data_IF_060990758801
#
_entry.id   IF_060990758801
#
_cell.length_a   1.000
_cell.length_b   1.000
_cell.length_c   1.000
_cell.angle_alpha   90.00
_cell.angle_beta   90.00
_cell.angle_gamma   90.00
#
_symmetry.space_group_name_H-M   'P 1'
#
loop_
_entity.id
_entity.type
_entity.pdbx_description
1 polymer ?
#
# COMPACT_ATOMS: atom_id res chain seq x y z
N UNK A 1 -7.04 16.57 9.93
CA UNK A 1 -6.57 16.36 11.03
C UNK A 1 -5.25 14.48 11.29
N UNK A 2 -5.76 13.76 10.59
CA UNK A 2 -4.95 12.69 10.74
C UNK A 2 -3.57 12.85 9.88
N UNK A 3 -3.59 13.61 9.22
CA UNK A 3 -2.52 13.91 8.18
C UNK A 3 -1.08 14.06 9.19
N UNK A 4 -1.43 14.98 9.89
CA UNK A 4 -0.09 15.23 11.22
C UNK A 4 0.20 14.53 11.59
N UNK A 5 -0.26 13.37 12.28
CA UNK A 5 -0.12 12.52 13.31
C UNK A 5 0.41 11.00 12.38
N UNK A 6 0.33 10.99 11.10
CA UNK A 6 0.63 9.88 10.41
C UNK A 6 1.75 10.54 9.01
N UNK A 7 2.59 10.99 9.17
CA UNK A 7 3.54 11.47 7.92
C UNK A 7 3.73 10.63 7.22
N UNK A 8 3.94 10.88 6.44
CA UNK A 8 5.10 9.74 5.41
C UNK A 8 6.57 10.59 5.59
N UNK A 9 7.69 9.70 6.26
CA UNK A 9 9.11 10.16 6.60
C UNK A 9 9.63 10.66 5.33
N UNK A 10 10.38 11.83 5.79
CA UNK A 10 11.42 11.72 4.58
C UNK A 10 12.64 11.13 4.47
N UNK A 11 12.82 10.18 3.36
CA UNK A 11 13.90 8.74 3.23
C UNK A 11 14.63 8.80 1.93
N UNK A 12 15.84 8.39 2.17
CA UNK A 12 16.43 7.72 1.06
C UNK A 12 16.64 6.17 0.76
N UNK A 13 16.02 5.49 0.11
CA UNK A 13 16.20 4.18 0.25
C UNK A 13 16.34 3.52 -1.63
N UNK A 14 16.23 2.49 -1.83
CA UNK A 14 16.20 1.57 -3.13
C UNK A 14 14.79 1.04 -3.19
N UNK A 15 14.31 0.60 -3.94
CA UNK A 15 12.96 -0.13 -4.58
C UNK A 15 13.89 -1.24 -4.74
N UNK A 16 13.80 -2.55 -3.66
CA UNK A 16 14.50 -3.91 -4.11
C UNK A 16 13.12 -5.10 -4.72
N UNK A 17 11.67 -4.87 -4.24
CA UNK A 17 10.68 -5.83 -5.21
C UNK A 17 9.37 -5.59 -5.38
N UNK A 18 9.13 -6.15 -6.20
CA UNK A 18 7.64 -6.03 -6.67
C UNK A 18 6.83 -6.97 -5.94
N UNK A 19 5.55 -7.05 -4.89
CA UNK A 19 5.20 -8.10 -4.81
C UNK A 19 3.70 -8.22 -5.40
N UNK A 20 3.43 -9.14 -5.73
CA UNK A 20 1.72 -9.72 -6.47
C UNK A 20 1.07 -10.13 -6.31
N UNK A 21 -0.43 -9.48 -5.65
CA UNK A 21 -1.73 -10.11 -4.85
C UNK A 21 -1.00 -9.98 -3.94
N UNK A 22 -0.77 -9.13 -2.74
CA UNK A 22 -0.49 -9.73 -1.38
C UNK A 22 -1.62 -9.99 -0.29
N UNK A 23 -1.11 -10.18 0.84
CA UNK A 23 -1.52 -10.45 1.68
C UNK A 23 -0.88 -9.27 2.32
N UNK A 24 -1.90 -8.87 3.29
CA UNK A 24 -2.00 -7.63 3.93
C UNK A 24 -2.02 -8.24 5.88
N UNK A 25 -0.40 -8.01 6.16
CA UNK A 25 -0.84 -7.91 7.62
C UNK A 25 -0.94 -6.74 8.82
N UNK A 26 -1.90 -6.26 8.79
CA UNK A 26 -2.88 -5.15 9.62
C UNK A 26 -1.87 -4.71 10.92
N UNK A 27 -0.88 -3.80 10.64
CA UNK A 27 -0.09 -3.10 11.89
C UNK A 27 -0.99 -3.03 12.95
N UNK A 28 -0.10 -3.10 14.32
CA UNK A 28 -1.14 -3.08 15.28
C UNK A 28 -1.42 -1.54 15.92
N UNK A 29 -0.93 -0.94 15.36
CA UNK A 29 -1.77 0.37 15.28
C UNK A 29 -3.15 0.56 15.07
N UNK A 30 -3.52 -0.04 13.34
CA UNK A 30 -4.45 0.28 12.78
C UNK A 30 -5.54 -0.66 13.76
N UNK A 31 -4.91 -1.90 14.29
CA UNK A 31 -5.60 -2.95 14.76
C UNK A 31 -6.63 -2.12 16.22
N UNK A 32 -6.10 -1.29 16.79
CA UNK A 32 -6.26 -0.82 17.71
C UNK A 32 -7.20 0.16 17.62
N UNK A 33 -6.67 1.20 17.05
CA UNK A 33 -7.24 2.45 16.88
C UNK A 33 -8.85 2.46 15.65
N UNK A 34 -8.50 1.21 14.69
CA UNK A 34 -9.72 1.19 13.87
C UNK A 34 -10.89 -0.04 13.53
N UNK A 35 -9.90 -0.98 13.17
CA UNK A 35 -10.44 -2.34 13.74
C UNK A 35 -10.89 -2.78 14.26
N UNK A 36 -10.07 -3.24 15.67
CA UNK A 36 -11.17 -3.11 17.17
C UNK A 36 -12.35 -2.62 17.36
N UNK A 37 -12.10 -0.86 17.07
CA UNK A 37 -13.77 -0.45 17.07
C UNK A 37 -14.44 -0.37 15.95
N UNK A 38 -14.37 -0.71 14.48
CA UNK A 38 -14.98 -1.07 13.76
C UNK A 38 -16.17 -2.76 13.88
N UNK A 39 -14.49 -3.55 14.30
CA UNK A 39 -15.16 -4.56 14.91
C UNK A 39 -16.33 -4.66 15.89
N UNK A 40 -16.63 -3.81 17.11
CA UNK A 40 -17.45 -3.73 18.16
C UNK A 40 -18.73 -2.93 17.76
N UNK A 41 -18.06 -2.38 16.24
CA UNK A 41 -19.62 -1.80 16.00
C UNK A 41 -20.67 -2.91 15.04
N UNK A 42 -19.70 -3.83 14.16
CA UNK A 42 -20.40 -4.75 13.57
C UNK A 42 -19.53 -5.98 13.34
N UNK A 43 -20.52 -7.24 13.52
CA UNK A 43 -19.95 -7.84 13.72
C UNK A 43 -19.74 -8.85 12.26
N UNK A 44 -20.00 -8.35 11.06
CA UNK A 44 -19.82 -8.86 9.86
C UNK A 44 -18.69 -8.30 9.31
N UNK A 45 -17.78 -7.02 10.30
CA UNK A 45 -16.93 -6.39 9.31
C UNK A 45 -15.48 -7.27 8.55
N UNK A 46 -15.19 -8.56 9.62
CA UNK A 46 -14.23 -9.48 9.07
C UNK A 46 -14.22 -9.89 7.78
N UNK A 47 -15.88 -10.31 7.76
CA UNK A 47 -16.32 -11.30 6.59
C UNK A 47 -16.46 -10.33 5.29
N UNK A 48 -16.59 -8.73 5.69
CA UNK A 48 -17.44 -7.98 4.12
C UNK A 48 -15.59 -7.54 4.33
N UNK A 49 -14.63 -7.46 4.63
CA UNK A 49 -13.59 -7.13 4.66
C UNK A 49 -12.61 -7.87 4.24
N UNK A 50 -12.60 -9.33 4.27
CA UNK A 50 -11.74 -10.42 3.87
C UNK A 50 -10.76 -10.21 4.94
N UNK A 51 -11.00 -10.12 5.93
CA UNK A 51 -10.00 -10.22 6.94
C UNK A 51 -10.34 -11.75 8.08
N UNK A 52 -8.97 -12.14 8.30
CA UNK A 52 -9.16 -13.34 9.39
C UNK A 52 -8.32 -12.79 10.37
N UNK A 53 -8.46 -13.44 11.76
CA UNK A 53 -7.94 -13.28 13.07
C UNK A 53 -7.38 -14.60 13.55
N UNK A 54 -5.44 -14.23 13.60
CA UNK A 54 -5.18 -15.59 14.14
C UNK A 54 -4.10 -15.06 15.45
N UNK A 55 -4.23 -16.02 16.16
CA UNK A 55 -3.83 -16.29 17.88
C UNK A 55 -2.30 -16.20 17.49
N UNK A 56 -1.79 -15.56 18.36
CA UNK A 56 -0.16 -15.73 18.42
C UNK A 56 0.19 -16.25 18.68
N UNK A 57 -0.19 -16.89 19.79
CA UNK A 57 0.47 -17.96 20.45
C UNK A 57 0.66 -19.61 19.65
N UNK A 58 -0.94 -20.05 19.16
CA UNK A 58 -1.15 -20.84 18.61
C UNK A 58 -0.56 -21.08 16.87
N UNK A 59 -1.08 -19.77 16.83
CA UNK A 59 -0.71 -19.28 15.22
C UNK A 59 -2.22 -19.85 14.49
N UNK A 60 -3.23 -20.39 15.01
CA UNK A 60 -4.17 -20.73 14.62
C UNK A 60 -5.45 -19.49 14.41
N UNK A 61 -6.24 -19.78 13.19
CA UNK A 61 -7.14 -18.74 13.41
C UNK A 61 -8.62 -18.89 13.93
N UNK A 62 -8.98 -17.96 14.79
CA UNK A 62 -10.09 -17.71 15.38
C UNK A 62 -11.17 -16.80 14.72
N UNK A 63 -12.45 -17.50 14.95
CA UNK A 63 -13.57 -16.88 14.58
C UNK A 63 -13.69 -15.50 15.29
N UNK A 64 -14.56 -14.33 14.33
CA UNK A 64 -14.34 -12.98 14.98
C UNK A 64 -15.09 -13.22 15.90
N UNK A 65 -16.40 -13.71 16.40
CA UNK A 65 -17.11 -13.88 17.25
C UNK A 65 -16.75 -13.81 18.93
N UNK A 66 -15.50 -14.80 18.41
CA UNK A 66 -14.67 -15.48 19.65
C UNK A 66 -14.28 -14.25 20.37
N UNK A 67 -13.56 -13.30 19.59
CA UNK A 67 -12.36 -12.01 20.11
C UNK A 67 -12.81 -10.66 19.54
N UNK A 68 -13.08 -10.26 21.26
CA UNK A 68 -13.73 -8.82 21.88
C UNK A 68 -12.54 -8.14 21.26
N UNK A 69 -13.01 -6.57 20.77
CA UNK A 69 -12.83 -5.37 20.57
C UNK A 69 -11.46 -5.39 21.77
N UNK A 70 -11.39 -5.53 22.88
CA UNK A 70 -10.85 -5.18 23.75
C UNK A 70 -9.55 -6.93 23.50
N UNK A 71 -9.91 -7.56 23.00
CA UNK A 71 -8.84 -8.72 23.24
C UNK A 71 -7.57 -8.65 21.94
N UNK A 72 -8.74 -7.80 20.77
CA UNK A 72 -7.96 -6.90 19.65
C UNK A 72 -6.62 -6.30 20.17
N UNK A 73 -7.36 -5.19 20.67
CA UNK A 73 -5.97 -4.33 21.38
C UNK A 73 -4.86 -4.80 22.37
N UNK A 74 -4.97 -5.68 22.88
CA UNK A 74 -4.09 -6.62 23.71
C UNK A 74 -2.42 -6.45 23.12
N UNK A 75 -2.56 -7.11 21.92
CA UNK A 75 -1.61 -7.22 20.94
C UNK A 75 -1.16 -8.98 21.05
N UNK A 76 -2.08 -9.56 21.09
CA UNK A 76 -2.04 -11.58 21.10
C UNK A 76 -2.32 -11.43 19.70
N UNK A 77 -3.49 -10.59 19.16
CA UNK A 77 -3.83 -11.65 18.22
C UNK A 77 -3.09 -10.51 16.75
N UNK A 78 -3.05 -11.02 15.49
CA UNK A 78 -2.64 -10.95 14.05
C UNK A 78 -3.96 -10.76 13.39
N UNK A 79 -4.43 -10.09 12.81
CA UNK A 79 -5.04 -9.48 11.88
C UNK A 79 -4.41 -9.61 10.05
N UNK A 80 -5.04 -10.69 9.27
CA UNK A 80 -4.28 -10.81 8.31
C UNK A 80 -5.77 -10.22 6.98
N UNK A 81 -5.66 -9.54 5.86
CA UNK A 81 -6.46 -9.04 4.86
C UNK A 81 -6.18 -10.18 4.10
N UNK A 82 -7.16 -11.05 3.44
CA UNK A 82 -6.68 -11.52 2.18
C UNK A 82 -5.99 -11.05 0.47
N UNK A 83 -5.20 -11.48 0.12
CA UNK A 83 -5.74 -10.95 -1.40
C UNK A 83 -6.96 -10.83 -2.15
N UNK A 84 -6.74 -10.03 -2.79
CA UNK A 84 -7.97 -9.44 -3.63
C UNK A 84 -8.17 -8.43 -4.38
N UNK A 85 -9.26 -8.09 -5.01
CA UNK A 85 -9.31 -6.55 -5.18
C UNK A 85 -9.81 -5.52 -4.43
N UNK A 86 -10.62 -6.32 -3.09
CA UNK A 86 -10.88 -5.40 -1.68
C UNK A 86 -9.67 -5.55 -0.67
N UNK A 87 -8.65 -5.77 -1.26
CA UNK A 87 -7.17 -5.74 -0.09
C UNK A 87 -7.00 -3.99 -0.09
N UNK A 88 -6.52 -3.85 1.38
CA UNK A 88 -6.33 -2.02 1.29
C UNK A 88 -5.36 -1.85 0.81
N UNK A 89 -4.25 -3.08 0.91
CA UNK A 89 -2.96 -2.46 -0.44
C UNK A 89 -2.61 -2.41 -1.51
N UNK A 90 -3.95 -3.03 -2.64
CA UNK A 90 -4.55 -2.88 -3.77
C UNK A 90 -3.47 -4.49 -3.96
N UNK A 91 -3.40 -4.44 -5.83
CA UNK A 91 -2.90 -5.77 -5.83
C UNK A 91 -1.47 -5.68 -6.02
N UNK A 92 -1.07 -4.76 -5.60
CA UNK A 92 1.04 -4.23 -5.65
C UNK A 92 1.59 -3.79 -4.78
N UNK A 93 2.51 -3.80 -4.65
CA UNK A 93 3.29 -4.06 -3.56
C UNK A 93 4.84 -3.61 -4.48
N UNK A 94 5.55 -2.11 -4.06
CA UNK A 94 6.64 -1.99 -4.23
C UNK A 94 7.41 -1.61 -3.17
N UNK A 95 8.51 -2.63 -2.40
CA UNK A 95 8.87 -2.76 -1.06
C UNK A 95 10.43 -2.06 -1.68
N UNK A 96 10.64 -1.29 -0.52
CA UNK A 96 12.29 -0.63 -0.43
C UNK A 96 12.12 -0.98 1.22
N UNK A 97 13.57 -0.78 2.07
CA UNK A 97 13.97 -0.53 2.87
C UNK A 97 13.93 0.44 3.62
N UNK A 98 12.80 0.36 5.14
CA UNK A 98 12.74 1.72 5.76
C UNK A 98 12.47 1.12 7.49
N UNK A 99 12.86 1.99 8.19
CA UNK A 99 12.03 1.16 9.36
C UNK A 99 11.10 2.15 10.09
N UNK A 100 10.20 2.40 9.06
CA UNK A 100 8.85 2.98 9.23
C UNK A 100 7.66 2.10 9.02
N UNK A 101 7.39 0.97 8.29
CA UNK A 101 7.17 -0.07 7.73
C UNK A 101 5.98 0.98 6.61
N UNK A 102 6.81 1.52 6.08
CA UNK A 102 6.16 1.86 4.45
C UNK A 102 6.27 1.12 3.34
N UNK A 103 5.52 1.67 2.13
CA UNK A 103 6.03 1.12 0.77
C UNK A 103 4.73 2.02 0.02
N UNK A 104 5.17 1.60 -1.59
CA UNK A 104 4.39 2.23 -2.64
C UNK A 104 3.45 1.26 -2.54
N UNK A 105 2.45 1.21 -2.72
CA UNK A 105 1.36 0.32 -2.80
C UNK A 105 0.25 0.91 -3.58
N UNK A 106 -0.78 -0.27 -4.30
CA UNK A 106 -1.85 0.15 -4.74
C UNK A 106 -2.55 0.20 -4.26
N UNK A 107 -3.95 0.89 -4.29
CA UNK A 107 -5.61 0.61 -3.32
C UNK A 107 -6.51 0.63 -3.76
N UNK A 108 -7.67 -0.35 -3.93
CA UNK A 108 -9.17 -0.36 -4.25
C UNK A 108 -9.92 1.02 -4.47
N UNK A 109 -9.63 1.98 -3.47
CA UNK A 109 -9.78 3.60 -3.38
C UNK A 109 -8.99 4.35 -4.68
N UNK A 110 -9.60 3.98 -5.46
CA UNK A 110 -9.04 4.98 -6.56
C UNK A 110 -9.29 6.65 -6.77
N UNK A 111 -11.03 6.91 -6.38
CA UNK A 111 -11.53 8.28 -6.08
C UNK A 111 -10.16 8.91 -5.02
N UNK A 112 -9.84 8.54 -4.40
CA UNK A 112 -8.20 9.34 -3.40
C UNK A 112 -7.69 10.25 -4.04
N UNK A 113 -7.43 9.55 -5.28
CA UNK A 113 -6.31 10.62 -6.36
C UNK A 113 -6.84 11.85 -7.28
N UNK A 114 -8.35 12.08 -7.00
CA UNK A 114 -9.28 12.95 -7.07
C UNK A 114 -9.63 14.62 -6.34
N UNK A 115 -9.13 13.69 -4.78
CA UNK A 115 -9.45 14.38 -3.79
C UNK A 115 -8.17 15.72 -3.59
N UNK A 116 -8.58 16.79 -3.62
CA UNK A 116 -7.19 18.12 -3.17
C UNK A 116 -6.30 17.96 -1.89
N UNK A 117 -6.73 16.79 -0.94
CA UNK A 117 -6.04 16.81 0.13
C UNK A 117 -6.04 15.17 -0.37
N UNK A 118 -4.70 15.10 -0.31
CA UNK A 118 -4.14 13.27 -0.92
C UNK A 118 -3.59 12.52 0.29
N UNK A 119 -3.87 13.68 1.52
CA UNK A 119 -3.12 12.78 2.97
C UNK A 119 -4.01 11.87 3.86
N UNK A 120 -4.69 10.91 2.75
CA UNK A 120 -5.45 9.99 3.62
C UNK A 120 -5.08 8.27 3.91
N UNK A 121 -3.55 8.49 4.44
CA UNK A 121 -3.04 7.12 4.63
C UNK A 121 -2.50 7.54 6.13
N UNK A 122 -1.76 5.84 6.40
CA UNK A 122 -0.82 5.92 7.59
C UNK A 122 0.29 6.05 7.46
N UNK A 123 0.95 6.75 6.44
CA UNK A 123 2.55 7.13 6.14
C UNK A 123 2.90 6.03 4.49
N UNK A 124 2.23 5.11 4.22
CA UNK A 124 2.30 4.93 3.02
C UNK A 124 2.10 5.25 1.55
N UNK A 125 2.45 5.26 0.61
CA UNK A 125 2.45 6.17 -0.40
C UNK A 125 1.52 5.37 -1.19
N UNK A 126 0.19 5.35 -2.01
CA UNK A 126 -0.30 4.86 -3.05
C UNK A 126 -0.12 5.55 -4.24
N UNK A 127 0.32 4.42 -5.09
CA UNK A 127 0.01 4.79 -6.35
C UNK A 127 -1.07 4.62 -7.40
N UNK A 128 -1.21 5.48 -8.07
CA UNK A 128 -2.69 5.58 -9.42
C UNK A 128 -2.15 4.47 -10.01
N UNK A 129 -1.05 4.34 -10.63
CA UNK A 129 -0.66 3.54 -12.12
C UNK A 129 0.38 2.41 -11.56
N UNK A 130 0.09 1.35 -10.65
CA UNK A 130 1.13 0.57 -9.83
C UNK A 130 1.60 -0.20 -11.20
N UNK A 131 0.58 -0.42 -12.04
CA UNK A 131 1.30 -1.89 -13.15
C UNK A 131 2.26 -1.27 -14.02
N UNK A 132 2.06 0.20 -15.10
CA UNK A 132 2.64 1.06 -15.88
C UNK A 132 3.97 1.02 -14.80
N UNK A 133 3.85 1.91 -13.46
CA UNK A 133 5.31 1.84 -12.81
C UNK A 133 6.65 1.07 -12.72
N UNK A 134 5.14 -0.55 -12.44
CA UNK A 134 6.33 -1.64 -12.18
C UNK A 134 6.87 -1.95 -13.41
N UNK A 135 6.32 -2.08 -14.69
CA UNK A 135 6.58 -2.10 -15.80
C UNK A 135 8.06 -1.37 -16.34
N UNK A 136 7.94 -0.26 -16.24
CA UNK A 136 8.91 0.71 -16.50
C UNK A 136 9.94 0.99 -15.53
N UNK A 137 9.24 0.76 -14.57
CA UNK A 137 10.93 0.56 -13.45
C UNK A 137 11.85 -1.40 -14.08
N UNK A 138 11.14 -1.54 -14.16
CA UNK A 138 11.76 -3.45 -14.81
C UNK A 138 12.20 -3.35 -16.22
N UNK A 139 11.95 -2.00 -16.65
CA UNK A 139 12.21 -1.88 -18.15
C UNK A 139 11.97 -3.78 -18.89
N UNK A 140 10.55 -3.63 -18.56
CA UNK A 140 10.08 -4.95 -19.17
C UNK A 140 9.89 -4.58 -20.22
N UNK A 141 10.33 -5.34 -21.77
CA UNK A 141 9.54 -5.51 -22.61
C UNK A 141 8.64 -6.64 -23.33
N UNK A 142 8.97 -7.63 -22.52
CA UNK A 142 8.79 -8.79 -23.49
C UNK A 142 6.66 -8.58 -22.77
N UNK A 143 5.86 -8.89 -23.94
CA UNK A 143 4.58 -8.93 -23.59
C UNK A 143 4.09 -9.66 -22.76
N UNK A 144 5.05 -11.23 -22.57
CA UNK A 144 4.54 -12.53 -21.87
C UNK A 144 4.80 -12.05 -20.66
N UNK A 145 6.05 -11.55 -20.47
CA UNK A 145 6.61 -11.12 -18.87
C UNK A 145 5.46 -10.26 -18.39
N UNK A 146 5.20 -9.04 -19.14
CA UNK A 146 4.11 -8.56 -18.66
C UNK A 146 2.70 -8.88 -18.45
N UNK A 147 2.09 -9.54 -19.35
CA UNK A 147 1.11 -10.93 -19.15
C UNK A 147 0.96 -11.88 -17.88
N UNK A 148 2.12 -12.43 -17.60
CA UNK A 148 2.57 -13.03 -16.27
C UNK A 148 2.41 -12.01 -15.24
N UNK A 149 2.70 -10.62 -15.23
CA UNK A 149 2.39 -9.47 -14.05
C UNK A 149 0.74 -9.13 -13.88
N UNK A 150 0.01 -9.48 -14.87
CA UNK A 150 -0.99 -8.82 -15.13
C UNK A 150 -2.25 -10.09 -14.45
N UNK A 151 -1.57 -11.56 -15.06
CA UNK A 151 -2.19 -12.66 -14.21
C UNK A 151 -2.31 -12.79 -12.79
N UNK A 152 -0.90 -12.15 -12.48
CA UNK A 152 -1.25 -12.21 -11.36
C UNK A 152 -1.51 -11.40 -9.97
N UNK A 153 -2.09 -10.51 -10.75
CA UNK A 153 -2.70 -9.48 -10.49
C UNK A 153 -4.43 -9.44 -10.68
N UNK A 154 -4.58 -10.36 -10.73
CA UNK A 154 -6.38 -10.82 -11.43
C UNK A 154 -6.64 -9.73 -12.80
N UNK A 155 -5.57 -9.65 -13.86
CA UNK A 155 -6.13 -8.70 -14.96
C UNK A 155 -5.91 -9.72 -16.27
N UNK A 156 -6.86 -9.27 -17.24
CA UNK A 156 -6.50 -9.79 -18.50
C UNK A 156 -5.09 -9.51 -19.05
N UNK A 157 -5.00 -10.98 -19.77
CA UNK A 157 -3.64 -10.69 -20.58
C UNK A 157 -4.16 -10.24 -21.74
N UNK A 158 -3.11 -9.63 -22.65
CA UNK A 158 -2.92 -8.83 -23.86
C UNK A 158 -2.50 -10.08 -25.13
N UNK A 159 -1.60 -11.07 -24.73
CA UNK A 159 -0.53 -11.90 -25.92
C UNK A 159 -1.74 -13.38 -25.98
N UNK A 160 -2.16 -14.07 -27.13
CA UNK A 160 -2.56 -15.33 -27.24
C UNK A 160 -1.81 -16.36 -25.59
N UNK A 161 -0.73 -16.45 -25.98
CA UNK A 161 0.38 -16.71 -24.66
C UNK A 161 -0.58 -16.78 -23.54
N UNK A 162 -0.43 -15.50 -23.02
CA UNK A 162 -0.65 -15.31 -22.26
C UNK A 162 -2.33 -15.79 -21.70
N UNK A 163 -3.15 -15.63 -22.67
CA UNK A 163 -4.42 -16.04 -22.40
C UNK A 163 -4.81 -17.45 -22.54
N UNK A 164 -3.50 -18.23 -22.69
CA UNK A 164 -3.57 -19.85 -22.76
C UNK A 164 -3.10 -19.88 -21.51
N UNK A 165 -1.97 -19.15 -20.83
CA UNK A 165 -1.92 -19.22 -19.46
C UNK A 165 -2.05 -18.99 -18.33
N UNK A 166 -3.42 -18.03 -18.49
CA UNK A 166 -4.15 -17.25 -17.41
C UNK A 166 -5.94 -18.62 -17.76
N UNK A 167 -5.71 -19.46 -18.47
CA UNK A 167 -6.81 -20.62 -18.66
C UNK A 167 -6.24 -22.04 -18.20
N UNK A 168 -4.96 -21.71 -18.12
CA UNK A 168 -4.29 -23.23 -17.52
C UNK A 168 -4.24 -23.40 -16.11
N UNK A 169 -5.21 -24.08 -15.26
CA UNK A 169 -5.25 -24.39 -14.27
C UNK A 169 -3.57 -24.79 -13.19
N UNK A 170 -2.85 -25.48 -13.80
CA UNK A 170 -1.73 -26.07 -12.92
C UNK A 170 -0.81 -24.87 -13.33
N UNK A 171 -0.90 -23.61 -14.22
CA UNK A 171 0.20 -22.22 -14.49
C UNK A 171 0.28 -21.44 -12.66
N UNK A 172 1.73 -21.87 -11.86
CA UNK A 172 1.82 -21.27 -11.10
C UNK A 172 2.09 -19.86 -11.24
N UNK A 173 1.32 -19.04 -11.14
CA UNK A 173 1.23 -17.55 -10.76
C UNK A 173 2.30 -17.30 -10.13
N UNK A 174 3.19 -16.22 -10.86
CA UNK A 174 4.21 -15.85 -10.05
C UNK A 174 3.90 -14.42 -8.86
N UNK A 175 4.31 -14.53 -7.86
CA UNK A 175 4.07 -13.48 -6.49
C UNK A 175 5.09 -12.61 -5.91
N UNK A 176 6.35 -13.02 -6.78
CA UNK A 176 7.47 -11.65 -6.58
C UNK A 176 8.15 -11.16 -7.66
N UNK A 177 8.56 -9.80 -8.30
CA UNK A 177 9.70 -9.74 -8.82
C UNK A 177 10.72 -9.10 -7.98
N UNK A 178 11.99 -9.35 -8.67
CA UNK A 178 13.31 -8.66 -8.07
C UNK A 178 13.97 -7.61 -9.09
N UNK A 179 13.76 -6.16 -8.90
CA UNK A 179 14.41 -5.18 -9.49
C UNK A 179 16.05 -5.89 -9.53
N UNK A 180 16.71 -5.45 -10.52
CA UNK A 180 18.44 -5.69 -10.73
C UNK A 180 18.42 -5.30 -11.94
N UNK A 181 19.23 -3.91 -11.65
CA UNK A 181 19.86 -3.05 -10.30
C UNK A 181 18.24 -2.96 -9.68
N UNK A 182 18.97 -2.53 -8.49
CA UNK A 182 17.31 -1.53 -7.24
C UNK A 182 17.62 -0.32 -7.65
N UNK A 183 16.20 -0.01 -7.46
CA UNK A 183 15.54 1.31 -7.85
C UNK A 183 16.11 2.40 -6.83
N UNK A 184 16.82 3.35 -6.98
CA UNK A 184 16.70 4.23 -6.38
C UNK A 184 15.76 4.93 -6.16
N UNK A 185 15.32 5.48 -4.44
CA UNK A 185 13.88 6.09 -3.89
C UNK A 185 14.34 7.37 -3.16
N UNK A 186 13.79 8.49 -3.66
CA UNK A 186 13.63 9.67 -2.54
C UNK A 186 12.28 9.81 -2.02
N UNK A 187 12.36 10.00 -1.18
CA UNK A 187 10.98 10.44 -0.62
C UNK A 187 11.46 11.86 0.25
N UNK A 188 10.75 13.08 -0.78
CA UNK A 188 10.38 14.28 -0.29
C UNK A 188 9.58 14.98 -0.30
N UNK A 189 9.58 16.50 -0.01
CA UNK A 189 8.30 17.17 0.55
C UNK A 189 8.17 18.28 0.01
N UNK A 190 7.70 18.34 -0.86
CA UNK A 190 7.64 20.15 -1.47
C UNK A 190 6.34 20.81 -1.82
N UNK A 191 5.84 21.96 -1.27
CA UNK A 191 5.11 22.33 -1.16
C UNK A 191 4.91 23.98 -2.53
N UNK A 192 6.28 24.00 -2.89
CA UNK A 192 6.54 24.62 -4.00
C UNK A 192 7.27 23.74 -5.23
N UNK A 193 6.84 23.59 -6.39
CA UNK A 193 7.69 22.95 -7.55
C UNK A 193 7.18 23.27 -8.66
N UNK A 194 8.24 23.18 -9.80
CA UNK A 194 7.80 23.73 -11.37
C UNK A 194 7.29 22.42 -11.50
N UNK A 195 5.98 23.32 -12.86
CA UNK A 195 5.14 22.04 -13.42
C UNK A 195 6.00 22.23 -14.59
N UNK A 196 5.43 21.11 -15.78
CA UNK A 196 6.01 20.74 -17.08
C UNK A 196 6.31 21.76 -18.08
N UNK A 197 5.57 23.15 -17.63
CA UNK A 197 5.75 23.95 -18.42
C UNK A 197 6.79 25.07 -17.32
N UNK A 198 7.48 24.66 -16.29
CA UNK A 198 8.38 25.49 -15.77
C UNK A 198 7.55 26.95 -14.78
N UNK A 199 6.48 26.96 -14.71
CA UNK A 199 5.83 28.13 -14.01
C UNK A 199 5.77 26.89 -12.82
N UNK A 200 5.73 27.93 -11.33
CA UNK A 200 5.95 27.55 -9.61
C UNK A 200 4.55 26.93 -9.55
N UNK A 201 4.30 26.07 -8.98
CA UNK A 201 2.76 26.01 -8.62
C UNK A 201 3.16 25.73 -7.01
N UNK A 202 2.56 26.16 -6.22
CA UNK A 202 2.40 26.35 -4.74
C UNK A 202 0.74 25.02 -4.36
N UNK A 203 1.29 24.17 -3.50
CA UNK A 203 0.31 23.47 -2.98
C UNK A 203 0.41 23.58 -1.16
N UNK A 204 -0.46 22.91 -1.05
CA UNK A 204 -0.76 23.11 1.04
C UNK A 204 0.41 22.37 1.58
N UNK A 205 -0.08 22.92 3.19
CA UNK A 205 1.33 22.20 3.94
C UNK A 205 0.35 21.26 4.45
N UNK A 206 0.14 20.49 4.49
CA UNK A 206 -0.72 19.49 5.26
C UNK A 206 0.03 18.90 6.22
N UNK A 207 1.52 18.63 6.49
CA UNK A 207 1.96 18.30 7.71
C UNK A 207 2.85 19.07 8.20
N UNK A 208 2.62 20.63 7.84
CA UNK A 208 2.60 21.69 9.26
C UNK A 208 4.48 22.06 8.96
N UNK A 209 5.52 21.59 8.01
CA UNK A 209 6.58 21.60 7.58
C UNK A 209 6.80 23.30 7.28
N UNK A 210 6.17 23.99 6.45
CA UNK A 210 6.61 25.42 5.99
C UNK A 210 6.02 26.30 7.25
N UNK A 211 5.02 25.86 8.12
CA UNK A 211 4.34 26.97 9.00
C UNK A 211 5.81 26.74 10.04
N UNK A 212 6.17 25.40 10.34
CA UNK A 212 7.28 24.98 11.32
C UNK A 212 8.79 26.13 11.04
N UNK A 213 9.08 25.86 9.36
CA UNK A 213 10.26 26.50 9.18
C UNK A 213 10.28 28.06 9.21
N UNK A 214 9.09 28.57 8.68
CA UNK A 214 8.92 30.10 9.13
C UNK A 214 8.97 30.56 10.40
N UNK A 215 8.09 29.88 10.81
CA UNK A 215 8.90 30.45 12.70
C UNK A 215 10.08 30.13 12.80
N UNK A 216 10.68 29.39 12.49
CA UNK A 216 12.31 29.14 12.83
C UNK A 216 13.18 30.14 12.41
N UNK A 217 12.85 30.68 10.98
CA UNK A 217 13.52 31.61 10.12
C UNK A 217 12.62 33.01 10.41
N UNK A 218 11.95 33.20 10.76
CA UNK A 218 11.06 34.16 11.29
C UNK A 218 11.13 34.97 13.17
N UNK A 219 12.13 34.08 13.51
CA UNK A 219 13.19 34.18 14.92
C UNK A 219 13.99 34.88 14.88
N UNK A 220 14.22 35.85 13.84
CA UNK A 220 15.90 36.85 13.41
C UNK A 220 15.14 38.26 13.09
#
# INVERSE_FOLDING_TARGET
>A
VESRKHKTPLLTSRIKRLELNPVWTVPQSIIRREIAVRHAEDEEYFERNNMRIIDKTTEEEVMPGDVSAEMLKSGNYRVVQDKGEANSLGRMILRFDNDFAIYLHDTPNRRAFNYKQRTVSHGCIRLEKPLELAVFLLDEKDPLVIDKIKIAIDMPPDTEKGKELANDEDYKRIGLKTFKPEVPLYITYYTAYPDNDGNVVFTSDPYGYDERMSRLLGSY
#
